data_IF_921624064166
#
_entry.id   IF_921624064166
#
_cell.length_a   1.000
_cell.length_b   1.000
_cell.length_c   1.000
_cell.angle_alpha   90.00
_cell.angle_beta   90.00
_cell.angle_gamma   90.00
#
_symmetry.space_group_name_H-M   'P 1'
#
loop_
_entity.id
_entity.type
_entity.pdbx_description
1 polymer ?
#
# COMPACT_ATOMS: atom_id res chain seq x y z
N UNK A 1 9.64 2.49 3.37
CA UNK A 1 8.36 3.36 3.40
C UNK A 1 7.86 3.37 4.62
N UNK A 2 7.54 4.67 5.23
CA UNK A 2 6.87 4.44 6.44
C UNK A 2 5.93 5.81 6.71
N UNK A 3 5.11 5.88 7.19
CA UNK A 3 4.24 7.08 6.92
C UNK A 3 2.92 6.68 9.05
N UNK A 4 2.95 7.62 9.52
CA UNK A 4 2.31 8.17 9.93
C UNK A 4 1.09 8.63 10.10
N UNK A 5 -0.30 8.30 10.17
CA UNK A 5 -1.63 8.98 9.44
C UNK A 5 -2.48 9.18 10.94
N UNK A 6 -3.28 10.30 11.32
CA UNK A 6 -4.20 10.44 11.91
C UNK A 6 -5.30 10.53 11.90
N UNK A 7 -6.58 9.33 11.92
CA UNK A 7 -7.61 9.59 11.51
C UNK A 7 -8.85 9.15 12.67
N UNK A 8 -9.49 10.60 12.97
CA UNK A 8 -10.46 10.78 14.18
C UNK A 8 -9.60 10.34 15.31
N UNK A 9 -8.53 11.39 15.68
CA UNK A 9 -7.93 11.68 17.08
C UNK A 9 -7.15 10.51 17.49
N UNK A 10 -6.62 8.65 16.51
CA UNK A 10 -6.17 7.70 16.69
C UNK A 10 -4.67 7.96 15.56
N UNK A 11 -3.84 7.49 15.67
CA UNK A 11 -2.45 7.55 14.94
C UNK A 11 -2.42 5.74 14.56
N UNK A 12 -1.88 5.91 13.62
CA UNK A 12 -1.38 4.30 13.10
C UNK A 12 -0.37 4.73 12.04
N UNK A 13 0.42 3.83 11.85
CA UNK A 13 1.48 3.85 11.12
C UNK A 13 1.76 2.67 10.37
N UNK A 14 2.00 3.16 9.45
CA UNK A 14 2.19 2.52 8.40
C UNK A 14 3.20 2.43 7.20
N UNK A 15 3.70 1.13 7.08
CA UNK A 15 4.75 0.70 6.81
C UNK A 15 5.38 -0.10 5.39
N UNK A 16 5.84 -0.32 4.58
CA UNK A 16 6.67 -1.10 3.37
C UNK A 16 7.77 -1.53 3.07
N UNK A 17 8.02 -2.39 3.56
CA UNK A 17 9.17 -2.97 2.98
C UNK A 17 9.49 -4.60 2.64
N UNK A 18 10.57 -4.93 2.18
CA UNK A 18 10.69 -6.75 2.01
C UNK A 18 9.55 -7.39 2.85
N UNK A 19 9.91 -7.47 4.59
CA UNK A 19 9.04 -8.20 5.32
C UNK A 19 7.52 -8.21 5.01
N UNK A 20 7.32 -6.73 4.19
CA UNK A 20 5.95 -6.83 3.38
C UNK A 20 5.57 -7.91 2.75
N UNK A 21 6.04 -7.84 1.68
CA UNK A 21 6.48 -8.92 0.29
C UNK A 21 5.94 -10.12 0.84
N UNK A 22 7.03 -10.34 1.84
CA UNK A 22 6.86 -11.97 2.69
C UNK A 22 5.80 -12.22 3.55
N UNK A 23 5.39 -11.68 3.77
CA UNK A 23 4.32 -11.82 5.01
C UNK A 23 2.75 -11.57 4.47
N UNK A 24 2.77 -10.87 3.51
CA UNK A 24 1.41 -10.78 2.63
C UNK A 24 1.60 -12.15 1.90
N UNK A 25 2.23 -12.81 1.35
CA UNK A 25 2.43 -14.16 0.51
C UNK A 25 1.70 -15.03 1.96
N UNK A 26 2.48 -14.73 2.90
CA UNK A 26 2.05 -15.99 3.91
C UNK A 26 0.39 -15.85 4.50
N UNK A 27 0.18 -14.76 4.45
CA UNK A 27 -0.97 -14.12 5.18
C UNK A 27 -2.35 -14.53 4.33
N UNK A 28 -2.05 -13.88 3.23
CA UNK A 28 -2.95 -14.28 2.33
C UNK A 28 -3.01 -15.00 0.98
N UNK A 29 -1.83 -15.42 0.51
CA UNK A 29 -1.40 -16.47 -0.44
C UNK A 29 -1.54 -15.72 -1.50
N UNK A 30 -1.22 -14.45 -1.46
CA UNK A 30 -1.10 -13.72 -3.05
C UNK A 30 0.15 -13.15 -2.99
N UNK A 31 0.26 -12.83 -4.39
CA UNK A 31 2.00 -12.21 -4.54
C UNK A 31 1.44 -10.59 -4.52
N UNK A 32 1.92 -10.23 -3.66
CA UNK A 32 2.23 -8.52 -3.23
C UNK A 32 2.82 -7.91 -4.62
N UNK A 33 3.42 -8.13 -5.34
CA UNK A 33 4.42 -7.34 -5.78
C UNK A 33 2.72 -7.44 -7.39
N UNK A 34 2.15 -8.39 -7.47
CA UNK A 34 1.15 -8.46 -8.81
C UNK A 34 0.07 -7.45 -8.13
N UNK A 35 0.01 -7.69 -6.88
CA UNK A 35 -1.54 -6.81 -6.38
C UNK A 35 -1.08 -5.47 -6.41
N UNK A 36 -0.03 -4.77 -6.37
CA UNK A 36 0.74 -3.39 -6.50
C UNK A 36 0.45 -3.26 -8.10
N UNK A 37 0.92 -3.93 -9.28
CA UNK A 37 0.65 -3.75 -10.39
C UNK A 37 -0.88 -3.70 -10.96
N UNK A 38 -1.81 -4.04 -10.47
CA UNK A 38 -3.00 -4.23 -10.58
C UNK A 38 -3.39 -2.56 -10.36
N UNK A 39 -3.08 -2.23 -8.97
CA UNK A 39 -3.50 -0.86 -8.61
C UNK A 39 -2.77 0.06 -9.38
N UNK A 40 -1.53 -0.03 -9.81
CA UNK A 40 -1.01 0.92 -10.75
C UNK A 40 -1.42 1.29 -12.09
N UNK A 41 -2.09 -0.08 -12.46
CA UNK A 41 -2.62 -0.13 -13.97
C UNK A 41 -4.04 0.54 -13.85
N UNK A 42 -4.47 0.76 -12.73
CA UNK A 42 -5.72 0.57 -12.50
C UNK A 42 -5.94 3.09 -12.47
N UNK A 43 -4.61 3.31 -11.84
CA UNK A 43 -4.46 4.42 -11.02
C UNK A 43 -3.33 5.17 -11.98
N UNK A 44 -3.24 4.32 -13.29
CA UNK A 44 -2.19 4.76 -14.25
C UNK A 44 -2.55 6.57 -14.62
N UNK A 45 -1.49 7.34 -14.58
CA UNK A 45 -1.59 8.93 -14.88
C UNK A 45 -2.34 9.37 -13.68
N UNK A 46 -2.65 9.44 -12.80
CA UNK A 46 -3.34 10.18 -11.92
C UNK A 46 -2.34 10.46 -10.85
N UNK A 47 -3.00 11.19 -10.14
CA UNK A 47 -1.93 12.40 -8.60
C UNK A 47 -2.14 11.95 -7.57
N UNK A 48 -3.29 11.34 -7.35
CA UNK A 48 -3.62 10.66 -6.43
C UNK A 48 -4.86 9.54 -6.66
N UNK A 49 -4.76 8.70 -6.05
CA UNK A 49 -6.00 7.66 -5.55
C UNK A 49 -7.01 7.85 -4.32
N UNK A 50 -7.87 7.92 -5.19
CA UNK A 50 -9.53 8.32 -4.60
C UNK A 50 -10.38 7.13 -4.62
N UNK A 51 -11.55 7.06 -3.90
CA UNK A 51 -12.65 6.34 -3.95
C UNK A 51 -13.41 6.78 -5.66
N UNK A 52 -13.56 7.98 -5.44
CA UNK A 52 -14.33 8.17 -6.89
C UNK A 52 -13.14 7.23 -8.43
N UNK A 53 -12.05 7.22 -8.47
CA UNK A 53 -11.33 6.47 -9.39
C UNK A 53 -11.78 5.25 -9.35
N UNK A 54 -12.72 4.95 -8.65
CA UNK A 54 -12.63 3.22 -8.87
C UNK A 54 -13.80 2.83 -9.71
N UNK A 55 -14.11 2.23 -10.43
CA UNK A 55 -15.18 1.82 -11.65
C UNK A 55 -15.43 0.32 -11.36
N UNK A 56 -16.73 0.18 -11.78
CA UNK A 56 -17.15 -1.26 -11.98
C UNK A 56 -16.22 -2.10 -12.85
N UNK A 57 -15.35 -1.29 -14.16
CA UNK A 57 -14.09 -1.60 -14.80
C UNK A 57 -13.03 -2.07 -14.23
N UNK A 58 -12.52 -1.45 -12.98
CA UNK A 58 -11.56 -1.28 -11.93
C UNK A 58 -11.67 -2.59 -11.21
N UNK A 59 -13.16 -2.78 -10.88
CA UNK A 59 -13.39 -3.95 -10.04
C UNK A 59 -13.37 -5.26 -10.55
N UNK A 60 -13.08 -5.77 -11.75
CA UNK A 60 -12.90 -6.30 -12.83
C UNK A 60 -11.55 -6.79 -12.95
N UNK A 61 -10.73 -5.87 -12.46
CA UNK A 61 -9.11 -5.79 -12.56
C UNK A 61 -8.47 -6.57 -11.26
N UNK A 62 -8.90 -6.24 -10.08
CA UNK A 62 -8.84 -6.65 -8.67
C UNK A 62 -10.22 -6.45 -7.78
N UNK A 63 -10.41 -7.12 -6.80
CA UNK A 63 -11.28 -7.94 -6.22
C UNK A 63 -11.48 -6.30 -4.44
N UNK A 64 -12.25 -6.07 -4.29
CA UNK A 64 -12.41 -4.78 -3.72
C UNK A 64 -11.89 -4.60 -1.79
N UNK A 65 -11.63 -6.13 -1.71
CA UNK A 65 -10.82 -6.47 -0.12
C UNK A 65 -9.44 -6.13 -0.82
N UNK A 66 -8.98 -5.54 -1.48
CA UNK A 66 -7.32 -5.19 -1.79
C UNK A 66 -6.96 -4.65 -1.00
N UNK A 67 -7.56 -3.56 -1.17
CA UNK A 67 -7.12 -2.30 -0.15
C UNK A 67 -6.93 -2.52 0.99
N UNK A 68 -8.41 -3.25 1.33
CA UNK A 68 -8.37 -3.58 2.84
C UNK A 68 -7.31 -4.52 3.87
N UNK A 69 -6.71 -5.48 2.66
CA UNK A 69 -5.51 -6.45 2.96
C UNK A 69 -4.16 -5.37 2.99
N UNK A 70 -4.06 -4.40 2.04
CA UNK A 70 -3.20 -3.34 1.94
C UNK A 70 -3.29 -2.60 3.02
N UNK A 71 -3.73 -2.23 3.22
CA UNK A 71 -3.38 -1.33 4.75
C UNK A 71 -3.46 -2.09 5.70
N UNK A 72 -3.95 -3.37 5.86
CA UNK A 72 -3.84 -3.83 6.97
C UNK A 72 -2.25 -4.29 7.18
N UNK A 73 -1.46 -4.65 6.65
CA UNK A 73 -0.53 -5.69 6.03
C UNK A 73 0.96 -4.09 6.40
N UNK A 74 0.44 -3.32 6.13
CA UNK A 74 1.28 -2.11 6.22
C UNK A 74 1.29 -1.52 7.71
N UNK A 75 -0.22 -1.82 8.05
CA UNK A 75 -0.23 -1.65 9.68
C UNK A 75 0.78 -2.26 10.18
N UNK A 76 0.47 -3.76 9.88
CA UNK A 76 0.89 -4.79 10.75
C UNK A 76 2.62 -5.01 10.43
N UNK A 77 2.87 -4.60 9.14
CA UNK A 77 4.41 -4.39 9.20
C UNK A 77 5.05 -3.10 9.95
N UNK A 78 4.74 -2.13 10.41
CA UNK A 78 5.20 -1.37 10.87
C UNK A 78 5.11 -1.74 12.19
N UNK A 79 4.46 -2.01 12.97
CA UNK A 79 3.92 -2.75 14.49
C UNK A 79 3.38 -4.30 14.20
N UNK A 80 4.06 -4.96 15.04
CA UNK A 80 3.70 -6.65 14.84
C UNK A 80 2.70 -6.51 16.37
N UNK A 81 2.68 -5.63 16.69
CA UNK A 81 1.37 -6.13 17.82
C UNK A 81 -0.38 -5.43 17.47
N UNK A 82 -0.48 -5.02 16.13
CA UNK A 82 -1.26 -4.81 15.20
C UNK A 82 -2.50 -6.35 15.37
N UNK A 83 -3.97 -6.31 15.73
CA UNK A 83 -4.63 -7.30 15.71
C UNK A 83 -4.42 -8.29 14.27
N UNK A 84 -5.19 -9.22 14.30
CA UNK A 84 -5.34 -10.05 13.18
C UNK A 84 -5.92 -9.28 12.44
N UNK A 85 -6.19 -9.57 11.11
CA UNK A 85 -6.47 -8.50 9.85
C UNK A 85 -8.31 -8.49 10.48
N UNK A 86 -8.64 -9.44 10.62
CA UNK A 86 -10.60 -9.52 10.90
C UNK A 86 -10.69 -8.36 12.09
N UNK A 87 -10.06 -8.66 13.30
CA UNK A 87 -10.09 -8.02 14.69
C UNK A 87 -9.27 -6.97 14.38
N UNK A 88 -8.57 -6.36 13.56
CA UNK A 88 -8.22 -5.48 13.70
C UNK A 88 -9.24 -4.40 12.70
N UNK A 89 -10.14 -4.57 11.81
CA UNK A 89 -11.43 -3.89 11.22
C UNK A 89 -12.38 -4.02 12.16
N UNK A 90 -12.31 -4.91 12.77
CA UNK A 90 -13.50 -4.43 14.08
C UNK A 90 -13.06 -3.51 15.45
N UNK A 91 -11.88 -3.77 15.66
CA UNK A 91 -11.40 -2.35 16.49
C UNK A 91 -12.03 -0.91 15.56
N UNK A 92 -10.99 -1.05 14.28
CA UNK A 92 -11.13 0.27 13.85
C UNK A 92 -11.97 0.83 12.98
N UNK A 93 -13.13 0.09 13.13
CA UNK A 93 -14.06 0.32 12.80
C UNK A 93 -14.84 1.76 12.22
N UNK A 94 -13.99 2.80 12.59
CA UNK A 94 -14.33 4.30 12.11
C UNK A 94 -13.55 4.49 11.32
N UNK A 95 -13.02 3.34 10.29
CA UNK A 95 -12.01 3.68 8.75
C UNK A 95 -12.92 3.55 8.29
N UNK A 96 -12.98 4.38 7.17
CA UNK A 96 -13.85 4.52 6.13
C UNK A 96 -12.94 3.88 4.61
N UNK A 97 -13.72 3.54 3.51
CA UNK A 97 -12.82 2.80 2.63
C UNK A 97 -12.29 4.08 1.77
N UNK A 98 -12.82 5.14 1.59
CA UNK A 98 -12.14 5.98 0.93
C UNK A 98 -10.80 6.53 2.11
N UNK A 99 -10.49 6.72 3.41
CA UNK A 99 -9.50 6.85 3.98
C UNK A 99 -8.32 5.87 3.66
N UNK A 100 -9.20 4.32 3.63
CA UNK A 100 -8.36 3.73 3.67
C UNK A 100 -7.56 3.44 1.91
N UNK A 101 -8.27 3.96 1.13
CA UNK A 101 -8.21 3.83 -0.20
C UNK A 101 -6.95 5.31 -0.41
N UNK A 102 -7.19 6.35 0.48
CA UNK A 102 -6.45 7.18 -0.07
C UNK A 102 -5.06 7.20 0.64
N UNK A 103 -4.37 6.26 1.97
CA UNK A 103 -3.67 6.45 2.71
C UNK A 103 -2.92 5.19 2.15
N UNK A 104 -3.57 4.44 1.36
CA UNK A 104 -2.99 3.00 0.87
C UNK A 104 -2.41 3.31 -0.76
N UNK A 105 -2.82 4.49 -1.12
CA UNK A 105 -2.46 5.54 -2.51
C UNK A 105 -1.28 6.11 -2.27
N UNK A 106 -1.42 6.62 -1.48
CA UNK A 106 -0.37 7.51 -1.34
C UNK A 106 1.11 7.15 -0.24
N UNK A 107 0.83 5.85 0.03
CA UNK A 107 2.29 5.12 0.11
C UNK A 107 2.89 4.00 -0.96
N UNK A 108 2.19 3.64 -1.65
CA UNK A 108 2.42 2.96 -2.84
C UNK A 108 2.54 3.83 -4.09
N UNK A 109 2.30 5.31 -4.00
CA UNK A 109 2.83 6.22 -4.60
C UNK A 109 4.31 6.71 -4.73
N UNK A 110 4.58 6.91 -3.46
CA UNK A 110 5.78 7.21 -2.82
C UNK A 110 6.92 6.42 -3.30
N UNK A 111 6.31 4.92 -2.85
CA UNK A 111 6.93 3.51 -3.13
C UNK A 111 7.73 3.47 -4.59
N UNK A 112 6.81 3.26 -5.82
CA UNK A 112 6.57 3.26 -6.85
C UNK A 112 7.39 4.45 -7.43
N UNK A 113 7.44 5.56 -7.13
CA UNK A 113 8.01 6.79 -8.16
C UNK A 113 9.65 6.60 -6.73
N UNK A 114 9.64 6.48 -5.85
CA UNK A 114 11.16 6.12 -5.20
C UNK A 114 11.66 5.16 -6.02
N UNK A 115 11.60 4.03 -6.74
CA UNK A 115 11.83 3.04 -7.44
C UNK A 115 12.12 3.84 -8.54
N UNK A 116 11.27 4.04 -9.36
CA UNK A 116 11.92 4.81 -10.46
C UNK A 116 13.11 5.75 -10.50
N UNK A 117 13.09 6.24 -9.62
CA UNK A 117 14.28 7.26 -9.35
C UNK A 117 15.79 6.57 -8.96
N UNK A 118 15.54 5.15 -8.60
CA UNK A 118 16.20 5.14 -7.74
C UNK A 118 17.51 4.04 -8.96
N UNK A 119 16.64 3.93 -10.22
CA UNK A 119 17.42 3.00 -11.59
C UNK A 119 18.21 4.37 -11.68
N UNK A 120 17.77 5.64 -12.01
CA UNK A 120 19.00 6.29 -13.14
C UNK A 120 19.87 6.37 -12.26
N UNK A 121 20.13 6.83 -10.98
CA UNK A 121 20.59 7.16 -9.76
C UNK A 121 21.85 6.05 -9.54
N UNK A 122 21.70 4.96 -9.55
CA UNK A 122 22.48 4.32 -9.74
C UNK A 122 23.40 4.16 -10.60
N UNK A 123 22.52 3.87 -11.74
CA UNK A 123 23.54 3.84 -13.13
C UNK A 123 24.96 5.02 -12.87
N UNK A 124 24.35 6.48 -12.25
CA UNK A 124 25.22 7.28 -12.24
C UNK A 124 26.35 7.05 -11.51
N UNK A 125 25.95 6.53 -10.30
CA UNK A 125 26.80 6.04 -9.17
C UNK A 125 27.77 5.13 -9.86
N UNK A 126 27.50 4.08 -10.81
CA UNK A 126 28.46 3.50 -11.17
C UNK A 126 29.30 4.13 -12.45
N UNK A 127 28.79 5.02 -12.49
CA UNK A 127 30.24 5.79 -13.72
C UNK A 127 31.06 6.73 -12.87
N UNK A 128 30.40 6.74 -11.76
CA UNK A 128 31.38 7.70 -10.69
C UNK A 128 32.26 6.88 -10.13
N UNK A 129 32.26 5.28 -9.87
CA UNK A 129 33.01 4.44 -9.68
C UNK A 129 34.35 3.97 -10.19
N UNK A 130 33.99 4.76 -11.52
CA UNK A 130 35.66 3.85 -12.02
C UNK A 130 36.51 5.23 -11.74
#
# INVERSE_FOLDING_TARGET
MKRTIEIQGKKITLESNAFTTLLYKKQFNKDYFKELLLVAKVFKGRDSFSLEDLTAESLEVFDSELFYRLFWIFAFTADSTTPDYLEFYREYEFLTLEDIIENVGELLKVSLVTKKKQIPVKKQAKKHSR
#
